data_IF_646371268584
#
_entry.id   IF_646371268584
#
_cell.length_a   1.000
_cell.length_b   1.000
_cell.length_c   1.000
_cell.angle_alpha   90.00
_cell.angle_beta   90.00
_cell.angle_gamma   90.00
#
_symmetry.space_group_name_H-M   'P 1'
#
loop_
_entity.id
_entity.type
_entity.pdbx_description
1 polymer ?
#
# COMPACT_ATOMS: atom_id res chain seq x y z
N UNK A 1 3.70 28.53 19.49
CA UNK A 1 4.58 27.88 18.71
C UNK A 1 4.01 28.08 17.28
N UNK A 2 4.11 29.56 16.67
CA UNK A 2 3.67 29.39 15.40
C UNK A 2 4.45 28.50 14.39
N UNK A 3 4.16 27.33 13.61
CA UNK A 3 5.12 26.57 12.84
C UNK A 3 4.81 27.42 11.56
N UNK A 4 5.68 27.14 10.78
CA UNK A 4 5.75 28.22 9.65
C UNK A 4 4.68 27.14 8.39
N UNK A 5 3.91 27.74 7.39
CA UNK A 5 3.28 27.09 6.70
C UNK A 5 4.37 26.11 5.68
N UNK A 6 5.66 26.12 5.42
CA UNK A 6 6.69 25.51 5.08
C UNK A 6 7.66 24.76 6.12
N UNK A 7 6.92 23.92 6.56
CA UNK A 7 7.82 22.88 7.30
C UNK A 7 8.10 21.88 7.54
N UNK A 8 9.38 20.88 7.56
CA UNK A 8 9.51 19.81 7.43
C UNK A 8 9.81 19.03 9.15
N UNK A 9 8.78 18.52 9.70
CA UNK A 9 9.19 18.06 10.99
C UNK A 9 8.51 19.13 12.28
N UNK A 10 8.66 18.53 13.58
CA UNK A 10 8.32 19.21 14.65
C UNK A 10 9.81 20.00 14.84
N UNK A 11 10.04 20.65 15.40
CA UNK A 11 10.99 21.61 16.33
C UNK A 11 10.59 21.15 17.69
N UNK A 12 11.45 20.78 18.55
CA UNK A 12 11.34 20.20 19.67
C UNK A 12 12.29 20.97 20.54
N UNK A 13 12.28 21.43 22.06
CA UNK A 13 13.67 22.37 22.37
C UNK A 13 14.90 20.92 22.52
N UNK A 14 14.22 19.87 23.25
CA UNK A 14 15.20 18.44 23.49
C UNK A 14 15.95 18.09 21.92
N UNK A 15 15.59 18.60 20.79
CA UNK A 15 16.17 17.94 20.21
C UNK A 15 16.42 18.60 19.05
N UNK A 16 17.98 18.55 18.52
CA UNK A 16 18.95 19.22 17.69
C UNK A 16 18.62 19.17 16.14
N UNK A 17 17.87 18.04 15.78
CA UNK A 17 16.67 17.83 14.40
C UNK A 17 15.32 18.15 14.85
N UNK A 18 14.56 18.26 13.38
CA UNK A 18 13.11 18.69 13.09
C UNK A 18 12.88 16.72 13.12
N UNK A 19 11.94 17.01 13.89
CA UNK A 19 11.78 15.37 14.06
C UNK A 19 9.85 14.87 13.89
N UNK A 20 9.29 13.77 13.89
CA UNK A 20 8.32 12.93 13.54
C UNK A 20 7.87 12.19 14.51
N UNK A 21 6.54 12.26 15.17
CA UNK A 21 5.88 10.87 15.69
C UNK A 21 6.21 9.79 14.66
N UNK A 22 6.88 9.04 15.23
CA UNK A 22 7.30 7.57 13.93
C UNK A 22 5.87 6.65 14.65
N UNK A 23 5.14 6.84 15.19
CA UNK A 23 3.56 6.20 15.47
C UNK A 23 2.44 6.80 14.45
N UNK A 24 2.53 7.94 14.20
CA UNK A 24 1.76 8.64 13.55
C UNK A 24 1.79 7.98 12.00
N UNK A 25 3.36 8.82 11.28
CA UNK A 25 4.13 8.10 10.41
C UNK A 25 3.89 6.53 10.04
N UNK A 26 3.67 5.85 10.76
CA UNK A 26 3.33 4.03 10.81
C UNK A 26 1.93 4.56 10.60
N UNK A 27 1.22 4.56 11.77
CA UNK A 27 -0.26 4.61 10.99
C UNK A 27 -0.77 5.37 9.71
N UNK A 28 0.50 6.62 9.22
CA UNK A 28 -0.57 6.71 8.23
C UNK A 28 0.30 5.94 6.76
N UNK A 29 1.00 4.89 6.68
CA UNK A 29 2.10 4.37 6.21
C UNK A 29 0.84 2.89 6.05
N UNK A 30 0.15 2.71 7.05
CA UNK A 30 -0.98 1.30 7.21
C UNK A 30 -2.41 1.86 6.32
N UNK A 31 -2.30 2.91 6.91
CA UNK A 31 -3.84 3.70 5.83
C UNK A 31 -3.65 3.68 4.56
N UNK A 32 -2.43 4.13 4.23
CA UNK A 32 -2.15 4.08 2.80
C UNK A 32 -1.96 2.59 2.15
N UNK A 33 -1.56 1.81 3.23
CA UNK A 33 -1.17 0.30 2.61
C UNK A 33 -2.23 -0.45 2.28
N UNK A 34 -3.45 -0.04 3.41
CA UNK A 34 -4.79 -0.92 3.09
C UNK A 34 -5.49 0.01 2.13
N UNK A 35 -5.38 0.96 1.76
CA UNK A 35 -6.05 1.64 0.34
C UNK A 35 -5.79 1.01 -0.68
N UNK A 36 -4.05 0.83 -0.88
CA UNK A 36 -3.09 0.53 -2.14
C UNK A 36 -3.77 -1.05 -2.33
N UNK A 37 -3.84 -1.70 -0.98
CA UNK A 37 -3.33 -3.08 -1.13
C UNK A 37 -4.98 -3.47 -1.75
N UNK A 38 -5.98 -3.29 -1.30
CA UNK A 38 -7.40 -3.10 -1.80
C UNK A 38 -7.50 -2.40 -3.15
N UNK A 39 -6.96 -1.69 -3.62
CA UNK A 39 -7.05 -1.24 -5.30
C UNK A 39 -5.94 -1.89 -5.81
N UNK A 40 -4.59 -2.74 -5.43
CA UNK A 40 -4.33 -3.71 -6.16
C UNK A 40 -4.72 -5.03 -6.06
N UNK A 41 -5.77 -5.53 -5.33
CA UNK A 41 -6.57 -7.11 -5.28
C UNK A 41 -7.25 -6.57 -6.50
N UNK A 42 -7.93 -5.46 -6.32
CA UNK A 42 -9.03 -5.45 -7.36
C UNK A 42 -8.74 -5.62 -9.04
N UNK A 43 -7.19 -4.53 -8.94
CA UNK A 43 -6.57 -4.76 -10.32
C UNK A 43 -6.17 -6.30 -10.44
N UNK A 44 -5.06 -7.21 -10.06
CA UNK A 44 -5.14 -8.29 -9.92
C UNK A 44 -5.83 -9.37 -10.10
N UNK A 45 -7.05 -9.37 -9.30
CA UNK A 45 -8.69 -10.61 -9.32
C UNK A 45 -8.97 -10.44 -10.17
N UNK A 46 -9.33 -8.67 -10.32
CA UNK A 46 -10.87 -8.59 -11.21
C UNK A 46 -10.80 -7.45 -12.73
N UNK A 47 -9.17 -7.62 -12.67
CA UNK A 47 -8.85 -6.61 -13.97
C UNK A 47 -9.26 -4.98 -13.98
N UNK A 48 -9.81 -4.91 -12.81
CA UNK A 48 -9.92 -2.97 -12.47
C UNK A 48 -9.26 -2.25 -12.71
N UNK A 49 -8.84 -1.49 -12.93
CA UNK A 49 -7.29 -0.63 -13.08
C UNK A 49 -7.98 1.04 -12.16
N UNK A 50 -9.17 1.33 -12.21
CA UNK A 50 -9.47 2.31 -12.33
C UNK A 50 -9.77 2.74 -10.68
N UNK A 51 -9.70 2.29 -9.30
CA UNK A 51 -9.12 2.21 -8.38
C UNK A 51 -7.66 2.25 -8.38
N UNK A 52 -6.86 1.73 -8.97
CA UNK A 52 -5.62 1.91 -9.00
C UNK A 52 -4.99 3.36 -9.21
N UNK A 53 -5.67 3.67 -10.25
CA UNK A 53 -5.57 5.29 -10.75
C UNK A 53 -5.66 6.16 -10.23
N UNK A 54 -6.97 5.88 -9.51
CA UNK A 54 -7.36 7.25 -8.45
C UNK A 54 -6.11 6.75 -7.36
N UNK A 55 -6.22 5.77 -6.74
CA UNK A 55 -5.13 5.74 -5.41
C UNK A 55 -3.59 6.55 -6.16
N UNK A 56 -3.52 6.07 -7.25
CA UNK A 56 -1.62 6.67 -7.47
C UNK A 56 -2.26 7.94 -7.33
N UNK A 57 -3.23 8.46 -7.86
CA UNK A 57 -2.68 10.11 -8.24
C UNK A 57 -3.08 10.75 -6.99
N UNK A 58 -3.65 10.05 -5.72
CA UNK A 58 -4.07 10.57 -4.48
C UNK A 58 -2.71 10.32 -3.78
N UNK A 59 -2.13 9.04 -3.85
CA UNK A 59 -1.12 9.01 -3.11
C UNK A 59 0.55 10.16 -3.80
N UNK A 60 0.29 10.83 -5.07
CA UNK A 60 1.36 11.49 -5.66
C UNK A 60 0.85 12.92 -4.76
N UNK A 61 0.01 13.22 -4.82
CA UNK A 61 -0.52 14.56 -4.27
C UNK A 61 0.02 14.36 -2.67
N UNK A 62 -0.54 13.37 -1.79
CA UNK A 62 -0.16 12.73 -0.62
C UNK A 62 1.03 12.76 -0.32
N UNK A 63 2.36 12.53 -1.02
CA UNK A 63 3.72 12.76 -0.74
C UNK A 63 4.23 13.82 -1.70
N UNK A 64 3.64 14.47 -1.86
CA UNK A 64 3.27 16.21 -2.43
C UNK A 64 3.28 17.00 -1.73
N UNK A 65 2.07 16.62 -0.70
CA UNK A 65 2.18 17.90 0.26
C UNK A 65 3.21 17.31 1.24
N UNK A 66 3.47 16.14 1.67
CA UNK A 66 4.35 15.62 2.80
C UNK A 66 5.75 16.38 2.52
N UNK A 67 6.35 16.37 1.22
CA UNK A 67 7.47 16.84 0.82
C UNK A 67 7.87 18.56 0.45
N UNK A 68 6.84 19.04 -0.32
CA UNK A 68 7.18 20.65 -0.43
C UNK A 68 6.23 21.25 0.16
N UNK A 69 4.82 20.89 1.01
CA UNK A 69 4.21 21.86 1.74
C UNK A 69 4.48 21.66 3.15
N UNK A 70 4.12 20.72 3.46
CA UNK A 70 4.19 20.72 5.06
C UNK A 70 3.46 19.10 5.79
N UNK A 71 4.44 17.94 5.82
CA UNK A 71 3.43 16.74 6.29
C UNK A 71 2.29 16.96 7.42
N UNK A 72 2.47 18.15 8.21
CA UNK A 72 1.11 18.30 9.24
C UNK A 72 -0.25 18.24 7.78
N UNK A 73 -0.27 18.54 7.01
CA UNK A 73 -1.29 18.75 5.96
C UNK A 73 -1.95 17.79 5.25
N UNK A 74 -1.08 16.63 5.65
CA UNK A 74 -0.88 15.46 4.15
C UNK A 74 -2.61 14.69 4.95
N UNK A 75 -3.29 14.41 4.23
CA UNK A 75 -4.36 13.81 4.58
C UNK A 75 -4.37 12.53 5.48
N UNK A 76 -3.36 11.66 4.96
CA UNK A 76 -3.15 10.24 5.73
C UNK A 76 -2.01 10.41 6.92
N UNK A 77 -1.35 11.66 7.09
CA UNK A 77 -0.60 12.15 8.19
C UNK A 77 -1.65 12.61 9.37
N UNK A 78 -3.06 13.74 8.99
CA UNK A 78 -3.66 13.73 9.83
C UNK A 78 -4.69 12.70 10.40
N UNK A 79 -4.73 11.96 9.66
CA UNK A 79 -5.95 10.24 10.28
C UNK A 79 -4.61 10.21 11.11
N UNK A 80 -3.69 9.49 10.08
CA UNK A 80 -2.75 8.61 11.21
C UNK A 80 -2.68 9.55 13.03
N UNK A 81 -2.35 10.85 13.06
CA UNK A 81 -2.09 11.75 13.79
C UNK A 81 -3.38 11.61 14.92
N UNK A 82 -4.89 11.88 14.31
CA UNK A 82 -6.15 11.20 15.35
C UNK A 82 -5.95 10.06 16.06
N UNK A 83 -5.52 8.54 14.99
CA UNK A 83 -5.75 7.59 15.21
C UNK A 83 -4.77 7.16 16.88
N UNK A 84 -3.30 7.95 16.76
CA UNK A 84 -2.59 7.18 17.56
C UNK A 84 -2.21 8.36 18.93
N UNK A 85 -2.95 9.36 19.13
CA UNK A 85 -3.13 10.49 19.47
C UNK A 85 -3.13 10.25 21.12
N UNK A 86 -3.60 9.12 21.62
CA UNK A 86 -3.49 8.65 22.58
C UNK A 86 -2.50 7.78 23.65
N UNK A 87 -1.56 7.79 22.39
CA UNK A 87 -0.06 7.12 22.59
C UNK A 87 1.31 7.77 22.96
N UNK A 88 2.27 7.09 24.16
CA UNK A 88 3.31 8.04 24.15
C UNK A 88 3.85 8.23 22.19
N UNK A 89 4.28 9.40 22.01
CA UNK A 89 5.03 9.80 21.18
C UNK A 89 6.56 9.10 20.42
N UNK A 90 6.82 8.52 19.79
CA UNK A 90 8.30 8.45 19.34
C UNK A 90 8.79 9.30 18.79
N UNK A 91 9.79 9.71 18.71
CA UNK A 91 10.50 10.61 18.31
C UNK A 91 11.30 10.27 17.02
N UNK A 92 11.51 10.38 15.93
CA UNK A 92 12.98 9.88 14.91
C UNK A 92 13.07 11.07 14.40
N UNK A 93 14.25 11.25 13.73
CA UNK A 93 15.06 12.47 12.95
C UNK A 93 13.93 12.39 11.36
N UNK A 94 13.70 13.98 10.95
CA UNK A 94 13.36 14.17 10.17
C UNK A 94 14.07 13.94 8.68
N UNK A 95 15.06 14.19 8.84
CA UNK A 95 16.24 13.76 6.94
C UNK A 95 16.33 12.80 6.05
N UNK A 96 15.96 11.30 7.76
CA UNK A 96 16.20 10.14 6.95
C UNK A 96 14.57 10.28 6.75
N UNK A 97 13.30 10.27 7.04
CA UNK A 97 12.18 10.12 6.83
C UNK A 97 12.17 10.79 5.19
N UNK A 98 12.49 12.15 5.19
CA UNK A 98 12.75 13.17 3.59
C UNK A 98 12.74 12.49 2.60
N UNK A 99 14.11 11.59 3.02
CA UNK A 99 15.16 10.78 2.06
C UNK A 99 14.06 9.53 1.54
N UNK A 100 13.21 8.95 2.47
CA UNK A 100 12.44 7.90 2.02
C UNK A 100 10.82 7.71 1.35
N UNK A 101 11.03 9.06 1.76
CA UNK A 101 9.48 9.78 1.19
C UNK A 101 9.99 10.04 -0.05
N UNK A 102 10.98 10.62 -0.25
CA UNK A 102 11.38 11.36 -1.93
C UNK A 102 11.75 9.75 -2.90
N UNK A 103 12.19 8.84 -2.45
CA UNK A 103 11.65 7.56 -3.15
C UNK A 103 10.70 7.03 -3.62
N UNK A 104 9.67 7.14 -2.52
CA UNK A 104 8.13 7.19 -2.79
C UNK A 104 7.52 7.46 -3.53
N UNK A 105 8.04 9.07 -3.86
CA UNK A 105 7.13 10.43 -4.52
C UNK A 105 7.84 9.52 -6.39
N UNK A 106 9.14 9.72 -6.26
CA UNK A 106 9.11 9.72 -7.06
C UNK A 106 9.11 8.10 -7.92
N UNK A 107 8.68 7.11 -6.94
CA UNK A 107 7.97 6.29 -7.45
C UNK A 107 6.54 5.88 -8.13
N UNK A 108 6.15 6.93 -7.24
CA UNK A 108 4.56 7.70 -7.53
C UNK A 108 4.35 7.94 -8.43
N UNK A 109 5.39 9.11 -8.96
CA UNK A 109 5.34 9.46 -10.46
C UNK A 109 5.83 8.48 -11.75
N UNK A 110 6.33 7.61 -11.69
CA UNK A 110 6.42 6.80 -12.21
C UNK A 110 5.43 5.89 -12.56
N UNK A 111 4.38 5.36 -11.62
CA UNK A 111 3.15 4.69 -11.61
C UNK A 111 2.13 5.84 -12.47
N UNK A 112 2.17 7.01 -11.31
CA UNK A 112 1.16 8.17 -12.05
C UNK A 112 1.40 8.04 -14.22
N UNK A 113 2.69 8.20 -13.87
CA UNK A 113 2.92 8.20 -15.78
C UNK A 113 2.44 7.13 -16.84
N UNK A 114 3.27 6.06 -15.86
CA UNK A 114 2.52 4.81 -16.57
C UNK A 114 0.43 4.38 -17.00
N UNK A 115 0.47 4.39 -15.53
CA UNK A 115 -1.17 3.72 -14.98
C UNK A 115 -2.21 5.15 -15.66
N UNK A 116 -1.83 6.19 -15.83
CA UNK A 116 -2.85 7.11 -16.08
C UNK A 116 -2.55 8.13 -17.47
N UNK A 117 -1.19 8.21 -17.68
CA UNK A 117 -0.47 8.92 -18.94
C UNK A 117 -0.76 8.20 -20.21
N UNK A 118 0.32 7.41 -20.14
CA UNK A 118 -0.02 6.21 -21.03
C UNK A 118 -0.91 5.20 -21.11
N UNK A 119 -1.21 4.96 -20.44
CA UNK A 119 -2.64 3.39 -19.72
C UNK A 119 -2.24 2.43 -19.90
N UNK A 120 -0.69 2.17 -20.08
CA UNK A 120 -0.08 0.92 -20.33
C UNK A 120 -0.33 0.43 -18.84
N UNK A 121 -0.48 -1.12 -19.24
CA UNK A 121 -0.63 -1.97 -17.99
C UNK A 121 0.36 -3.19 -18.45
N UNK A 122 1.17 -3.56 -17.64
CA UNK A 122 2.28 -4.63 -17.78
C UNK A 122 2.99 -5.07 -16.11
N UNK A 123 3.66 -6.62 -17.19
CA UNK A 123 4.06 -6.81 -15.60
C UNK A 123 5.43 -5.84 -14.66
N UNK A 124 5.73 -4.94 -15.64
CA UNK A 124 6.69 -4.18 -14.44
C UNK A 124 5.70 -3.49 -13.78
N UNK A 125 4.51 -2.45 -14.15
CA UNK A 125 3.93 -1.84 -13.40
C UNK A 125 3.36 -3.16 -11.87
N UNK A 126 2.71 -4.44 -12.11
CA UNK A 126 2.76 -5.46 -11.02
C UNK A 126 3.85 -5.33 -10.10
N UNK A 127 5.33 -5.63 -10.47
CA UNK A 127 6.19 -5.75 -9.92
C UNK A 127 6.41 -4.74 -8.64
N UNK A 128 6.65 -2.90 -9.52
CA UNK A 128 6.98 -1.88 -8.71
C UNK A 128 5.81 -1.46 -7.54
N UNK A 129 4.16 -1.94 -8.72
CA UNK A 129 3.49 -1.67 -6.83
C UNK A 129 3.35 -2.85 -5.86
N UNK A 130 3.77 -4.23 -6.40
CA UNK A 130 4.05 -5.20 -4.87
C UNK A 130 5.17 -4.66 -4.14
N UNK A 131 6.07 -4.37 -4.90
CA UNK A 131 7.53 -4.03 -4.32
C UNK A 131 6.77 -2.64 -3.82
N UNK A 132 6.55 -1.32 -4.02
CA UNK A 132 5.60 -0.52 -2.95
C UNK A 132 4.97 -0.88 -1.85
N UNK A 133 3.84 -1.60 -2.16
CA UNK A 133 3.20 -2.28 -1.31
C UNK A 133 3.87 -3.23 -0.09
N UNK A 134 5.03 -3.81 -0.33
CA UNK A 134 6.15 -4.61 0.30
C UNK A 134 7.00 -3.21 1.66
N UNK A 135 6.93 -2.69 0.81
CA UNK A 135 7.77 -1.33 1.64
C UNK A 135 6.83 -0.45 2.41
N UNK A 136 5.73 -0.61 2.24
CA UNK A 136 4.70 0.01 3.18
C UNK A 136 4.47 -0.82 4.22
N UNK A 137 4.16 -1.85 3.97
CA UNK A 137 3.84 -3.17 4.76
C UNK A 137 4.72 -3.52 5.69
N UNK A 138 6.16 -2.93 5.83
CA UNK A 138 7.16 -3.17 6.80
C UNK A 138 7.55 -2.21 7.66
N UNK A 139 7.11 -0.96 7.10
CA UNK A 139 6.99 0.06 7.58
C UNK A 139 5.94 0.09 8.62
N UNK A 140 4.42 -0.44 8.35
CA UNK A 140 3.26 -0.05 9.36
C UNK A 140 3.32 -1.41 10.32
N UNK A 141 4.01 -2.59 9.57
CA UNK A 141 3.75 -3.88 10.68
C UNK A 141 4.94 -4.12 11.24
N UNK A 142 6.14 -3.73 11.24
CA UNK A 142 7.23 -4.22 12.13
C UNK A 142 7.91 -3.09 12.32
N UNK A 143 7.86 -1.56 12.06
CA UNK A 143 8.26 -0.68 12.23
C UNK A 143 9.37 -0.38 11.52
N UNK A 144 9.66 -1.31 10.52
CA UNK A 144 11.27 -1.55 9.55
C UNK A 144 10.83 -0.05 8.65
N UNK A 145 11.29 0.97 8.54
CA UNK A 145 11.42 1.67 7.51
C UNK A 145 12.80 1.29 6.81
N UNK A 146 12.62 0.61 5.74
CA UNK A 146 13.66 0.29 4.92
C UNK A 146 14.52 1.43 3.84
N UNK A 147 13.93 2.48 3.81
CA UNK A 147 14.02 3.69 3.04
C UNK A 147 14.86 4.66 3.92
N UNK A 148 14.45 4.71 5.17
CA UNK A 148 15.29 5.22 5.85
C UNK A 148 16.44 4.41 6.38
N UNK A 149 16.66 2.98 6.75
CA UNK A 149 18.08 2.12 6.93
C UNK A 149 18.65 1.87 5.67
N UNK A 150 18.36 2.59 4.36
CA UNK A 150 18.72 2.82 2.88
C UNK A 150 19.80 4.45 3.33
N UNK A 151 18.85 4.93 3.33
CA UNK A 151 19.79 6.22 3.80
C UNK A 151 20.88 6.24 4.97
N UNK A 152 20.49 5.73 6.09
CA UNK A 152 21.83 5.74 7.21
C UNK A 152 22.67 4.80 6.66
N UNK A 153 22.49 4.10 6.34
CA UNK A 153 24.06 2.98 5.33
C UNK A 153 24.86 3.85 4.43
N UNK A 154 23.88 4.72 3.47
CA UNK A 154 24.98 5.68 2.54
C UNK A 154 25.25 7.13 3.01
N UNK A 155 24.74 7.59 4.16
CA UNK A 155 25.02 9.03 4.98
C UNK A 155 24.96 8.47 6.73
N UNK A 156 25.88 7.84 7.29
CA UNK A 156 25.89 7.64 8.32
C UNK A 156 26.03 8.86 9.30
N UNK A 157 26.66 9.48 8.70
CA UNK A 157 27.15 11.37 9.45
C UNK A 157 25.81 12.00 9.96
N UNK A 158 24.40 11.40 9.00
CA UNK A 158 23.23 12.25 9.22
C UNK A 158 22.46 11.39 9.52
N UNK A 159 22.23 10.30 10.25
CA UNK A 159 21.42 9.50 10.90
C UNK A 159 21.80 9.91 12.12
N UNK A 160 20.39 10.68 12.41
CA UNK A 160 20.08 10.91 14.12
C UNK A 160 18.51 10.65 14.39
N UNK A 161 18.91 10.09 15.73
CA UNK A 161 17.06 9.60 16.35
C UNK A 161 16.37 8.21 15.35
N UNK A 162 16.70 7.62 14.80
CA UNK A 162 16.66 6.15 14.05
C UNK A 162 15.26 5.68 14.35
N UNK A 163 14.55 5.03 13.66
CA UNK A 163 13.68 4.48 13.93
C UNK A 163 13.81 3.31 15.17
N UNK A 164 12.73 2.90 15.73
CA UNK A 164 12.78 1.83 17.20
C UNK A 164 13.90 2.32 18.07
N UNK A 165 14.65 3.05 17.96
CA UNK A 165 16.06 3.71 18.71
C UNK A 165 17.13 2.76 18.58
N UNK A 166 17.07 2.21 17.41
CA UNK A 166 18.39 1.39 16.54
C UNK A 166 19.69 1.59 16.87
N UNK A 167 19.89 3.19 16.17
CA UNK A 167 21.25 4.19 16.66
C UNK A 167 21.42 3.69 17.78
N UNK A 168 20.44 3.53 18.91
CA UNK A 168 21.40 3.34 20.45
C UNK A 168 20.97 1.87 20.94
N UNK A 169 19.97 1.65 20.42
CA UNK A 169 19.66 -0.03 21.25
C UNK A 169 20.43 -1.19 20.51
N UNK A 170 21.45 -2.08 21.30
CA UNK A 170 22.32 -3.15 20.51
C UNK A 170 21.24 -4.00 21.81
N UNK A 171 20.43 -5.12 20.67
CA UNK A 171 19.80 -6.31 21.11
C UNK A 171 20.87 -7.32 22.32
N UNK A 172 20.61 -7.63 23.26
CA UNK A 172 21.52 -8.63 23.64
C UNK A 172 21.53 -10.01 23.36
N UNK A 173 22.59 -10.58 23.60
CA UNK A 173 22.77 -12.06 22.68
C UNK A 173 21.81 -13.25 23.11
N UNK A 174 21.08 -13.56 22.17
CA UNK A 174 19.78 -14.28 22.47
C UNK A 174 18.28 -13.33 22.42
N UNK A 175 18.21 -12.45 21.79
CA UNK A 175 16.70 -12.14 21.83
C UNK A 175 16.50 -12.36 20.69
N UNK A 176 17.38 -12.88 19.73
CA UNK A 176 16.71 -13.21 18.15
C UNK A 176 15.97 -14.66 18.57
N UNK A 177 16.25 -15.69 19.59
CA UNK A 177 15.26 -16.61 19.71
C UNK A 177 16.54 -18.02 19.59
N UNK A 178 15.84 -19.01 19.97
CA UNK A 178 17.29 -19.84 19.82
C UNK A 178 16.53 -21.03 18.62
N UNK A 179 17.84 -21.12 17.78
CA UNK A 179 17.85 -22.13 16.94
C UNK A 179 16.58 -23.53 17.20
N UNK A 180 16.61 -24.10 18.33
CA UNK A 180 15.19 -24.96 18.32
C UNK A 180 14.39 -24.20 18.06
N UNK A 181 13.78 -22.65 18.25
CA UNK A 181 12.23 -22.73 17.65
C UNK A 181 12.20 -22.42 16.20
N UNK A 182 13.33 -22.66 15.37
CA UNK A 182 13.24 -23.30 14.41
C UNK A 182 12.63 -24.16 13.77
N UNK A 183 12.82 -25.11 14.80
CA UNK A 183 12.16 -26.39 14.66
C UNK A 183 10.84 -26.36 14.78
N UNK A 184 10.20 -25.48 15.81
CA UNK A 184 8.99 -25.28 16.05
C UNK A 184 8.31 -24.44 14.92
N UNK A 185 8.57 -23.49 14.08
CA UNK A 185 8.37 -23.05 12.88
C UNK A 185 8.29 -23.91 11.63
N UNK A 186 9.08 -25.21 11.82
CA UNK A 186 9.31 -25.87 10.37
C UNK A 186 7.89 -27.16 10.69
N UNK A 187 8.37 -27.33 12.01
CA UNK A 187 7.01 -28.34 12.50
C UNK A 187 5.88 -28.00 12.51
N UNK A 188 5.63 -26.59 12.28
CA UNK A 188 4.31 -26.17 12.58
C UNK A 188 3.66 -25.65 10.65
N UNK A 189 4.89 -25.23 9.79
CA UNK A 189 4.98 -25.30 8.75
C UNK A 189 3.92 -26.56 8.21
N UNK A 190 4.92 -27.75 8.40
CA UNK A 190 4.35 -28.95 7.89
C UNK A 190 2.93 -29.24 8.21
N UNK A 191 2.97 -29.33 9.66
CA UNK A 191 1.34 -29.46 10.16
C UNK A 191 0.24 -28.50 9.18
N UNK A 192 0.53 -26.94 8.89
CA UNK A 192 0.01 -26.48 7.96
C UNK A 192 -0.15 -27.21 6.68
N UNK A 193 1.19 -27.42 5.84
CA UNK A 193 0.68 -28.50 4.62
C UNK A 193 -0.01 -29.44 4.89
N UNK A 194 0.49 -30.38 6.04
CA UNK A 194 -0.87 -31.43 5.47
C UNK A 194 -2.68 -31.05 5.68
N UNK A 195 -2.54 -30.28 6.67
CA UNK A 195 -3.98 -29.18 6.92
C UNK A 195 -4.52 -29.12 5.79
N UNK A 196 -3.99 -28.54 4.83
CA UNK A 196 -4.21 -27.46 3.50
C UNK A 196 -4.37 -28.43 2.50
N UNK A 197 -3.78 -30.12 2.22
CA UNK A 197 -3.97 -31.13 1.52
C UNK A 197 -4.88 -31.73 2.15
N UNK A 198 -5.57 -31.85 3.94
CA UNK A 198 -6.98 -32.54 3.98
C UNK A 198 -7.94 -31.60 3.65
N UNK A 199 -7.62 -30.30 3.82
CA UNK A 199 -9.02 -29.06 3.40
C UNK A 199 -9.15 -29.14 1.94
N UNK A 200 -8.31 -29.42 1.53
CA UNK A 200 -8.33 -28.96 -0.49
C UNK A 200 -9.32 -30.28 -0.79
N UNK A 201 -9.25 -31.98 0.16
CA UNK A 201 -10.06 -33.17 -0.21
C UNK A 201 -11.71 -33.00 0.40
N UNK A 202 -11.59 -31.37 1.26
CA UNK A 202 -13.18 -31.43 1.77
C UNK A 202 -14.46 -31.22 0.78
N UNK A 203 -15.08 -31.13 1.54
CA UNK A 203 -16.46 -30.83 0.38
C UNK A 203 -16.42 -29.05 0.36
N UNK A 204 -16.50 -28.31 -0.75
CA UNK A 204 -16.83 -27.08 -0.97
C UNK A 204 -17.44 -26.41 0.25
N UNK A 205 -17.05 -25.62 1.23
CA UNK A 205 -17.97 -24.78 2.34
C UNK A 205 -19.31 -24.33 1.27
N UNK A 206 -20.25 -24.60 1.99
CA UNK A 206 -21.51 -23.90 1.08
C UNK A 206 -21.13 -22.24 1.50
N UNK A 207 -20.48 -21.45 0.78
CA UNK A 207 -21.02 -20.22 0.77
C UNK A 207 -22.01 -20.04 0.63
N UNK A 208 -22.52 -18.52 1.26
CA UNK A 208 -23.59 -17.89 1.20
C UNK A 208 -24.03 -17.60 -0.39
N UNK A 209 -24.77 -18.09 -1.16
CA UNK A 209 -25.52 -18.26 -2.56
C UNK A 209 -26.08 -17.14 -2.61
N UNK A 210 -25.29 -16.10 -3.03
CA UNK A 210 -26.00 -15.18 -3.44
C UNK A 210 -26.36 -15.68 -5.09
N UNK A 211 -27.74 -15.00 -5.39
CA UNK A 211 -28.35 -15.94 -6.33
C UNK A 211 -27.66 -15.34 -7.57
N UNK A 212 -26.83 -16.39 -8.28
CA UNK A 212 -26.12 -15.56 -10.00
C UNK A 212 -27.10 -14.61 -10.48
N UNK A 213 -26.68 -13.49 -10.82
CA UNK A 213 -27.69 -12.73 -11.84
C UNK A 213 -26.97 -13.74 -13.05
N UNK A 214 -27.79 -15.01 -13.11
CA UNK A 214 -27.75 -15.55 -14.69
C UNK A 214 -27.97 -14.29 -15.77
N UNK A 215 -26.24 -13.66 -16.05
CA UNK A 215 -26.64 -13.28 -17.26
C UNK A 215 -27.06 -14.41 -18.27
N UNK A 216 -28.28 -13.98 -18.84
CA UNK A 216 -28.55 -14.82 -19.59
C UNK A 216 -27.59 -15.38 -21.34
N UNK A 217 -27.41 -16.29 -20.86
CA UNK A 217 -26.09 -17.21 -22.21
C UNK A 217 -27.01 -16.46 -23.11
N UNK A 218 -26.24 -15.73 -24.48
CA UNK A 218 -26.48 -15.03 -25.48
C UNK A 218 -26.96 -16.19 -26.79
N UNK A 219 -27.29 -16.94 -26.52
CA UNK A 219 -28.10 -17.67 -27.48
C UNK A 219 -29.09 -17.19 -27.75
N UNK A 220 -29.01 -16.23 -28.70
CA UNK A 220 -30.35 -15.65 -29.60
C UNK A 220 -31.65 -16.69 -29.50
N UNK A 221 -32.34 -16.52 -29.07
CA UNK A 221 -33.93 -17.05 -29.06
C UNK A 221 -34.16 -17.42 -30.89
N UNK A 222 -34.51 -17.85 -31.76
CA UNK A 222 -35.25 -17.74 -33.02
C UNK A 222 -35.96 -16.07 -33.09
N UNK A 223 -36.64 -15.93 -32.34
CA UNK A 223 -37.46 -14.79 -32.05
C UNK A 223 -36.83 -13.26 -31.82
N UNK A 224 -35.46 -13.52 -32.01
CA UNK A 224 -34.52 -12.21 -31.67
C UNK A 224 -34.08 -12.32 -33.02
N UNK A 225 -33.39 -13.22 -33.74
CA UNK A 225 -33.18 -13.41 -34.98
C UNK A 225 -33.89 -12.21 -35.90
N UNK A 226 -35.35 -13.00 -35.71
CA UNK A 226 -36.33 -11.82 -36.47
C UNK A 226 -36.47 -11.06 -36.52
N UNK A 227 -35.97 -10.09 -35.49
CA UNK A 227 -36.34 -8.95 -34.61
C UNK A 227 -35.16 -8.11 -35.32
N UNK A 228 -34.11 -8.39 -35.60
CA UNK A 228 -32.74 -8.08 -36.06
C UNK A 228 -33.04 -8.13 -37.62
N UNK A 229 -34.12 -8.55 -38.20
CA UNK A 229 -34.17 -8.55 -39.64
C UNK A 229 -34.69 -7.21 -40.14
N UNK A 230 -34.73 -6.43 -40.90
CA UNK A 230 -34.69 -4.93 -41.36
C UNK A 230 -36.74 -5.43 -41.96
N UNK A 231 -37.40 -5.18 -41.56
CA UNK A 231 -38.84 -5.33 -42.62
C UNK A 231 -38.98 -4.87 -44.20
N UNK A 232 -39.42 -5.66 -44.90
CA UNK A 232 -39.45 -5.46 -46.06
C UNK A 232 -39.91 -4.09 -46.68
N UNK A 233 -41.02 -4.20 -45.38
CA UNK A 233 -41.49 -2.27 -45.98
C UNK A 233 -40.16 -1.47 -45.99
N UNK A 234 -39.34 -1.26 -45.14
CA UNK A 234 -37.98 -0.46 -45.09
C UNK A 234 -36.96 -0.73 -46.49
N UNK A 235 -36.91 -1.81 -47.26
CA UNK A 235 -36.51 -2.67 -48.24
C UNK A 235 -36.88 -1.73 -49.37
N UNK A 236 -38.49 -1.74 -49.53
CA UNK A 236 -38.83 -1.32 -50.72
C UNK A 236 -39.28 0.52 -50.73
N UNK A 237 -38.89 1.28 -49.25
CA UNK A 237 -38.31 2.23 -48.67
C UNK A 237 -36.96 2.61 -49.65
N UNK A 238 -36.05 1.96 -49.94
CA UNK A 238 -34.86 2.28 -50.56
C UNK A 238 -33.43 2.97 -49.56
N UNK A 239 -34.02 2.46 -48.01
CA UNK A 239 -32.96 3.38 -47.02
C UNK A 239 -32.42 1.70 -46.52
#
# INVERSE_FOLDING_TARGET
MTTPFFAFGQTLPDYKVPVFNERAVRASAGILFLLAFAAFAQALLLGQFKATQVFVVAFVIEFSIRLFVNPRWAPAMIVGQWVVRGQEPEYVGAPQKRFAWGIGWALGLWMLYLLVIERSIGPLNMLVCGTCLLLMFFETAFGICIGCKLHDWLRPAQAQLCPGGTCRYTAPVGAGGHWGQGLLLLGFAAVMVVVAGWVSQGPELRGMHHPAVQVPSTHPKASEEERCKVPDFAKAMGH
#
